data_IF_668417965036
#
_entry.id   IF_668417965036
#
_cell.length_a   1.000
_cell.length_b   1.000
_cell.length_c   1.000
_cell.angle_alpha   90.00
_cell.angle_beta   90.00
_cell.angle_gamma   90.00
#
_symmetry.space_group_name_H-M   'P 1'
#
loop_
_entity.id
_entity.type
_entity.pdbx_description
1 polymer ?
#
# COMPACT_ATOMS: atom_id res chain seq x y z
N UNK A 1 12.73 -12.15 -16.19
CA UNK A 1 11.68 -11.44 -17.11
C UNK A 1 10.87 -10.44 -16.04
N UNK A 2 10.33 -9.06 -16.84
CA UNK A 2 9.60 -7.88 -16.38
C UNK A 2 8.31 -8.38 -16.13
N UNK A 3 7.83 -8.16 -15.78
CA UNK A 3 6.76 -8.41 -14.60
C UNK A 3 6.31 -7.13 -14.75
N UNK A 4 5.41 -6.64 -15.11
CA UNK A 4 4.53 -5.37 -15.36
C UNK A 4 3.41 -4.90 -14.36
N UNK A 5 3.10 -4.54 -13.38
CA UNK A 5 1.76 -4.30 -12.37
C UNK A 5 1.75 -3.07 -12.49
N UNK A 6 0.04 -3.19 -12.64
CA UNK A 6 -0.45 -1.67 -12.58
C UNK A 6 -1.09 -1.23 -11.37
N UNK A 7 -1.50 0.26 -10.77
CA UNK A 7 -2.54 0.13 -10.06
C UNK A 7 -2.54 1.55 -9.89
N UNK A 8 -3.65 2.21 -8.79
CA UNK A 8 -3.94 3.67 -9.15
C UNK A 8 -5.24 3.52 -8.10
N UNK A 9 -5.24 5.22 -7.76
CA UNK A 9 -6.65 5.68 -6.74
C UNK A 9 -8.01 5.09 -7.10
N UNK A 10 -9.03 4.88 -5.88
CA UNK A 10 -10.17 4.39 -6.62
C UNK A 10 -10.98 5.62 -7.26
N UNK A 11 -10.63 7.23 -7.12
CA UNK A 11 -11.33 7.57 -8.23
C UNK A 11 -10.67 7.72 -9.37
N UNK A 12 -9.52 6.84 -9.88
CA UNK A 12 -8.80 6.89 -11.26
C UNK A 12 -7.99 8.23 -12.00
N UNK A 13 -7.80 8.78 -11.22
CA UNK A 13 -7.22 10.45 -11.49
C UNK A 13 -5.48 9.71 -10.85
N UNK A 14 -5.21 9.31 -10.50
CA UNK A 14 -3.65 8.66 -10.11
C UNK A 14 -3.62 7.15 -10.55
N UNK A 15 -2.93 7.18 -11.61
CA UNK A 15 -2.19 5.79 -12.23
C UNK A 15 -0.66 5.66 -11.70
N UNK A 16 -0.66 4.33 -11.30
CA UNK A 16 0.85 4.20 -11.52
C UNK A 16 1.31 2.61 -12.55
N UNK A 17 2.44 2.54 -12.49
CA UNK A 17 2.80 1.38 -13.03
C UNK A 17 4.47 1.04 -12.39
N UNK A 18 4.94 -0.52 -12.30
CA UNK A 18 6.56 -0.77 -11.89
C UNK A 18 6.44 -1.90 -12.15
N UNK A 19 7.84 -2.48 -12.80
CA UNK A 19 8.36 -3.53 -13.20
C UNK A 19 9.12 -3.95 -12.10
N UNK A 20 8.66 -5.24 -11.45
CA UNK A 20 9.27 -5.71 -9.83
C UNK A 20 8.37 -6.92 -9.90
N UNK A 21 8.70 -8.34 -9.81
CA UNK A 21 8.23 -9.28 -9.21
C UNK A 21 7.74 -8.85 -7.85
N UNK A 22 6.61 -9.40 -7.56
CA UNK A 22 5.28 -9.55 -6.39
C UNK A 22 6.28 -10.27 -5.13
N UNK A 23 7.35 -9.61 -4.51
CA UNK A 23 8.08 -10.30 -3.70
C UNK A 23 8.30 -9.11 -3.06
N UNK A 24 8.55 -9.23 -1.47
CA UNK A 24 8.58 -8.28 -0.29
C UNK A 24 7.60 -7.76 0.27
N UNK A 25 6.72 -8.08 -0.24
CA UNK A 25 5.10 -8.18 0.90
C UNK A 25 4.97 -8.46 2.53
N UNK A 26 4.83 -7.07 3.08
CA UNK A 26 4.43 -6.98 4.65
C UNK A 26 3.41 -6.25 4.72
N UNK A 27 3.06 -7.33 5.82
CA UNK A 27 1.59 -6.68 6.68
C UNK A 27 2.31 -5.31 8.27
N UNK A 28 2.03 -4.54 7.52
CA UNK A 28 2.30 -3.68 8.72
C UNK A 28 1.68 -3.67 9.86
N UNK A 29 1.76 -2.87 11.21
CA UNK A 29 1.40 -3.30 12.42
C UNK A 29 1.88 -1.92 13.04
N UNK A 30 2.88 -1.20 12.58
CA UNK A 30 2.54 0.50 13.55
C UNK A 30 1.43 0.90 13.56
N UNK A 31 1.79 2.13 14.09
CA UNK A 31 0.80 3.06 14.56
C UNK A 31 0.45 4.35 13.52
N UNK A 32 1.59 4.55 12.62
CA UNK A 32 1.78 5.56 11.82
C UNK A 32 0.77 5.15 10.28
N UNK A 33 0.98 3.45 9.86
CA UNK A 33 0.40 3.47 9.10
C UNK A 33 -1.05 3.26 9.10
N UNK A 34 -1.59 2.77 10.18
CA UNK A 34 -3.39 2.89 11.07
C UNK A 34 -3.56 4.33 10.94
N UNK A 35 -2.81 4.93 11.10
CA UNK A 35 -3.76 6.41 11.50
C UNK A 35 -3.68 6.90 9.88
N UNK A 36 -2.46 6.71 8.87
CA UNK A 36 -2.57 7.38 7.60
C UNK A 36 -3.48 6.93 6.81
N UNK A 37 -3.54 5.68 7.06
CA UNK A 37 -4.35 4.48 5.70
C UNK A 37 -5.48 4.74 6.15
N UNK A 38 -5.77 4.51 7.51
CA UNK A 38 -7.69 4.75 8.52
C UNK A 38 -7.59 3.30 8.31
N UNK A 39 -6.83 2.18 7.78
CA UNK A 39 -6.75 0.62 8.22
C UNK A 39 -6.19 -0.25 8.63
N UNK A 40 -6.82 -1.17 9.74
CA UNK A 40 -6.21 -1.46 10.67
C UNK A 40 -5.02 -2.61 10.95
N UNK A 41 -4.47 -2.74 9.23
CA UNK A 41 -3.63 -3.23 8.96
C UNK A 41 -3.38 -2.43 7.79
N UNK A 42 -2.22 -1.97 7.23
CA UNK A 42 -2.01 -1.68 6.40
C UNK A 42 -0.51 -2.83 5.54
N UNK A 43 -0.63 -3.15 4.14
CA UNK A 43 -0.18 -4.18 3.74
C UNK A 43 0.76 -3.36 2.29
N UNK A 44 2.03 -3.45 2.88
CA UNK A 44 3.20 -2.61 1.58
C UNK A 44 3.91 -3.56 0.41
N UNK A 45 4.18 -3.13 -0.54
CA UNK A 45 5.38 -4.08 -1.09
C UNK A 45 6.09 -3.08 -1.51
N UNK A 46 7.67 -3.44 -1.51
CA UNK A 46 8.73 -2.53 -1.40
C UNK A 46 9.23 -2.91 -3.05
N UNK A 47 9.07 -1.98 -3.92
CA UNK A 47 10.10 -2.34 -5.24
C UNK A 47 10.89 -1.17 -5.70
N UNK A 48 11.78 -1.29 -6.66
CA UNK A 48 12.97 -1.04 -7.09
C UNK A 48 12.24 0.52 -6.84
N UNK A 49 12.81 1.58 -6.93
CA UNK A 49 12.56 2.97 -6.83
C UNK A 49 12.65 3.29 -9.04
N UNK A 50 13.69 2.67 -9.58
CA UNK A 50 13.84 3.04 -11.13
C UNK A 50 13.17 2.00 -11.10
N UNK A 51 12.34 1.73 -11.06
CA UNK A 51 11.03 0.48 -11.99
C UNK A 51 9.76 1.04 -11.83
N UNK A 52 9.52 2.31 -10.39
CA UNK A 52 8.48 2.90 -10.56
C UNK A 52 8.21 3.74 -11.55
N UNK A 53 6.64 4.01 -12.13
CA UNK A 53 6.36 5.74 -12.54
C UNK A 53 4.99 5.76 -12.43
N UNK A 54 4.81 7.01 -11.78
CA UNK A 54 3.20 7.53 -11.80
C UNK A 54 2.60 7.91 -13.65
N UNK A 55 2.11 7.10 -13.86
CA UNK A 55 1.30 6.83 -15.30
C UNK A 55 0.32 8.05 -15.79
N UNK A 56 -0.03 8.67 -14.25
CA UNK A 56 -1.45 9.48 -14.83
C UNK A 56 -1.20 10.15 -13.47
N UNK A 57 -1.42 11.29 -13.17
CA UNK A 57 -2.34 12.51 -12.41
C UNK A 57 -0.83 12.81 -11.79
N UNK A 58 -0.92 13.71 -10.83
CA UNK A 58 0.38 14.10 -9.66
C UNK A 58 -0.03 13.93 -8.16
N UNK A 59 0.62 12.99 -7.39
CA UNK A 59 0.42 12.86 -5.99
C UNK A 59 0.41 13.61 -5.15
N UNK A 60 -0.57 13.80 -4.23
CA UNK A 60 -0.09 15.22 -3.27
C UNK A 60 0.83 14.38 -2.19
N UNK A 61 1.54 15.13 -1.92
CA UNK A 61 3.36 14.32 -0.94
C UNK A 61 2.41 15.09 0.56
N UNK A 62 3.16 14.68 1.59
CA UNK A 62 3.37 15.29 3.04
C UNK A 62 4.85 14.19 3.70
N UNK A 63 5.43 14.94 4.84
CA UNK A 63 6.52 14.18 5.08
C UNK A 63 5.87 13.88 6.41
N UNK A 64 6.02 12.57 6.83
CA UNK A 64 5.19 12.23 7.84
C UNK A 64 6.32 12.21 9.30
N UNK A 65 7.35 11.86 8.94
CA UNK A 65 8.48 12.07 9.75
C UNK A 65 10.00 12.51 8.54
N UNK A 66 10.90 13.08 9.58
CA UNK A 66 12.54 13.43 8.84
C UNK A 66 12.58 12.34 7.71
N UNK A 67 12.74 12.74 6.43
CA UNK A 67 13.32 11.77 5.29
C UNK A 67 12.22 10.60 5.02
N UNK A 68 10.74 10.81 5.44
CA UNK A 68 10.00 9.84 5.02
C UNK A 68 8.84 10.89 4.70
N UNK A 69 8.30 10.51 2.99
CA UNK A 69 7.24 10.59 2.47
C UNK A 69 6.44 10.10 2.01
N UNK A 70 5.18 10.43 2.52
CA UNK A 70 3.92 9.81 2.01
C UNK A 70 3.03 10.46 0.63
N UNK A 71 2.83 9.65 -0.10
CA UNK A 71 1.89 9.75 -1.60
C UNK A 71 0.48 9.74 -1.14
N UNK A 72 -0.55 10.17 -1.85
CA UNK A 72 -1.89 9.97 -1.20
C UNK A 72 -2.43 11.07 -2.83
N UNK A 73 -3.72 10.17 -3.07
CA UNK A 73 -4.57 10.79 -3.97
C UNK A 73 -5.03 12.16 -3.26
N UNK A 74 -5.23 13.34 -4.04
CA UNK A 74 -6.15 14.75 -3.09
C UNK A 74 -6.90 14.50 -3.79
N UNK A 75 -7.45 14.21 -4.63
CA UNK A 75 -8.84 13.32 -4.85
C UNK A 75 -9.85 13.08 -4.02
N UNK A 76 -9.61 11.63 -3.46
CA UNK A 76 -10.46 10.54 -3.22
C UNK A 76 -9.40 10.55 -2.05
N UNK A 77 -8.28 10.81 -1.32
CA UNK A 77 -7.45 10.86 -0.27
C UNK A 77 -6.79 9.09 -0.08
N UNK A 78 -7.25 8.33 -0.90
CA UNK A 78 -6.44 6.64 -1.45
C UNK A 78 -5.25 7.35 -1.00
N UNK A 79 -4.17 6.42 0.42
CA UNK A 79 -2.89 6.79 0.08
C UNK A 79 -2.00 5.39 -0.91
N UNK A 80 -1.31 5.66 -1.66
CA UNK A 80 -0.69 5.03 -2.56
C UNK A 80 0.75 4.45 -2.56
N UNK A 81 1.43 5.16 -1.61
CA UNK A 81 3.03 5.20 -1.88
C UNK A 81 3.52 5.75 -0.57
N UNK A 82 4.72 5.11 -0.19
CA UNK A 82 5.66 6.06 0.63
C UNK A 82 7.30 5.46 0.20
N UNK A 83 8.16 7.13 0.51
CA UNK A 83 9.46 7.14 0.13
C UNK A 83 10.40 7.38 1.32
N UNK A 84 11.19 6.78 1.64
CA UNK A 84 12.31 7.23 2.60
C UNK A 84 13.34 7.21 2.88
N UNK A 85 14.29 7.93 3.09
CA UNK A 85 15.81 7.96 2.98
C UNK A 85 17.01 6.65 3.80
N UNK A 86 16.14 5.69 4.51
CA UNK A 86 16.67 5.11 5.06
C UNK A 86 16.76 3.84 3.86
N UNK A 87 15.99 3.92 2.52
CA UNK A 87 15.93 2.85 1.72
C UNK A 87 15.85 3.98 0.63
N UNK A 88 16.33 4.37 0.31
CA UNK A 88 16.45 5.37 -1.25
C UNK A 88 16.36 5.07 -2.09
N UNK A 89 16.57 3.25 -2.64
CA UNK A 89 16.75 2.91 -3.18
C UNK A 89 15.06 1.92 -3.93
N UNK A 90 14.59 2.09 -3.08
CA UNK A 90 13.11 1.46 -2.90
C UNK A 90 11.64 2.47 -2.57
N UNK A 91 10.18 2.45 -3.41
CA UNK A 91 9.17 2.76 -3.69
C UNK A 91 8.33 1.70 -2.54
N UNK A 92 8.06 2.01 -1.68
CA UNK A 92 6.72 1.16 -1.18
C UNK A 92 5.34 1.39 -1.76
N UNK A 93 4.50 0.48 -2.03
CA UNK A 93 3.14 0.79 -2.44
C UNK A 93 2.30 0.05 -1.85
N UNK A 94 1.07 0.75 -1.85
CA UNK A 94 -0.04 -0.38 -0.54
C UNK A 94 -0.70 -1.10 -1.35
N UNK A 95 -0.66 -2.32 -1.59
CA UNK A 95 -0.67 -3.49 -2.58
C UNK A 95 -2.52 -3.43 -2.44
N UNK A 96 -3.31 -2.88 -1.56
CA UNK A 96 -4.88 -2.40 -1.52
C UNK A 96 -4.82 -1.66 -3.23
N UNK A 97 -3.97 -0.80 -3.65
CA UNK A 97 -4.30 -0.29 -4.89
C UNK A 97 -3.72 -0.71 -6.36
N UNK A 98 -2.99 -2.37 -5.96
CA UNK A 98 -3.13 -2.65 -7.45
C UNK A 98 -4.50 -3.06 -7.93
N UNK A 99 -4.37 -3.14 -9.34
CA UNK A 99 -5.46 -3.68 -10.10
C UNK A 99 -5.77 -5.33 -10.07
N UNK A 100 -4.54 -6.14 -10.21
CA UNK A 100 -4.69 -7.14 -9.91
C UNK A 100 -3.95 -7.45 -8.37
N UNK A 101 -4.28 -7.42 -7.57
CA UNK A 101 -4.36 -7.11 -5.70
C UNK A 101 -4.25 -9.14 -5.40
N UNK A 102 -4.86 -9.54 -5.77
CA UNK A 102 -5.18 -10.90 -5.75
C UNK A 102 -3.77 -12.08 -5.69
N UNK A 103 -2.52 -11.08 -6.58
CA UNK A 103 -1.46 -12.35 -6.75
C UNK A 103 -0.62 -11.64 -5.60
N UNK A 104 -0.72 -10.47 -5.08
CA UNK A 104 0.15 -9.79 -4.66
C UNK A 104 0.27 -10.95 -2.58
N UNK A 105 0.56 -11.68 -2.92
CA UNK A 105 0.40 -12.48 -1.24
C UNK A 105 1.49 -12.17 -0.31
N UNK A 106 1.36 -11.77 0.87
CA UNK A 106 2.07 -11.14 1.84
C UNK A 106 2.73 -12.20 2.41
N UNK A 107 4.02 -12.08 2.81
CA UNK A 107 5.08 -12.72 3.22
C UNK A 107 5.73 -13.12 4.89
N UNK A 108 5.12 -11.48 5.51
CA UNK A 108 5.71 -11.21 6.73
C UNK A 108 4.59 -10.45 7.34
N UNK A 109 4.72 -10.13 8.63
CA UNK A 109 4.38 -9.47 9.51
C UNK A 109 5.43 -8.37 9.95
N UNK A 110 5.30 -7.04 9.90
CA UNK A 110 6.17 -5.90 10.56
C UNK A 110 5.68 -5.29 11.60
N UNK A 111 6.34 -5.19 12.98
CA UNK A 111 5.94 -3.93 13.95
C UNK A 111 4.65 -4.50 14.79
N UNK A 112 4.93 -6.11 14.80
CA UNK A 112 4.30 -6.50 15.46
C UNK A 112 3.94 -6.39 16.88
N UNK A 113 4.69 -5.89 17.76
CA UNK A 113 4.59 -5.08 19.12
C UNK A 113 3.13 -4.17 18.85
N UNK A 114 2.64 -3.61 17.82
CA UNK A 114 2.12 -2.70 17.39
C UNK A 114 0.83 -3.55 17.71
N UNK A 115 0.83 -4.67 16.99
CA UNK A 115 -0.48 -5.19 16.62
C UNK A 115 -1.31 -5.33 17.63
N UNK A 116 -2.88 -5.00 16.77
CA UNK A 116 -3.89 -4.85 17.80
C UNK A 116 -4.44 -6.22 18.54
N UNK A 117 -4.09 -6.47 19.66
CA UNK A 117 -4.16 -8.01 20.16
C UNK A 117 -5.58 -8.49 20.45
N UNK A 118 -6.59 -8.13 19.53
CA UNK A 118 -7.91 -8.21 19.44
C UNK A 118 -7.84 -8.71 18.11
N UNK A 119 -6.93 -8.26 17.37
CA UNK A 119 -6.88 -8.53 15.51
C UNK A 119 -6.81 -10.41 15.08
N UNK A 120 -8.26 -10.64 15.04
CA UNK A 120 -8.35 -11.78 14.41
C UNK A 120 -9.91 -11.73 13.72
N UNK A 121 -9.31 -12.30 12.36
CA UNK A 121 -10.93 -12.37 11.68
C UNK A 121 -11.80 -13.33 11.74
N UNK A 122 -12.52 -13.75 12.28
CA UNK A 122 -13.37 -14.40 12.50
C UNK A 122 -14.42 -15.10 11.89
N UNK A 123 -13.88 -16.71 11.22
CA UNK A 123 -14.96 -16.70 10.08
C UNK A 123 -16.19 -17.15 10.42
N UNK A 124 -16.84 -17.11 11.77
CA UNK A 124 -17.94 -17.58 12.19
C UNK A 124 -19.01 -16.21 12.51
N UNK A 125 -18.14 -15.29 11.99
CA UNK A 125 -19.40 -13.73 11.72
C UNK A 125 -20.37 -13.90 10.29
N UNK A 126 -21.56 -13.13 10.66
CA UNK A 126 -22.34 -13.40 9.14
C UNK A 126 -21.81 -12.37 8.07
N UNK A 127 -21.76 -13.36 6.88
CA UNK A 127 -20.95 -13.10 6.47
C UNK A 127 -22.12 -12.21 4.44
N UNK A 128 -21.92 -11.00 4.30
CA UNK A 128 -22.60 -10.68 3.01
C UNK A 128 -21.70 -11.12 1.14
N UNK A 129 -22.51 -11.33 1.01
CA UNK A 129 -22.04 -11.86 -0.36
C UNK A 129 -21.03 -11.16 -1.21
N UNK A 130 -21.89 -9.78 -1.59
CA UNK A 130 -21.15 -8.21 -2.14
C UNK A 130 -21.83 -7.46 -1.84
N UNK A 131 -20.99 -6.47 -2.08
CA UNK A 131 -21.16 -4.98 -1.67
C UNK A 131 -22.43 -4.36 -2.84
N UNK A 132 -23.62 -4.28 -1.80
CA UNK A 132 -24.84 -3.38 -2.25
C UNK A 132 -24.89 -2.26 -2.27
N UNK A 133 -24.77 -1.59 -3.29
CA UNK A 133 -24.12 0.06 -3.50
C UNK A 133 -25.80 0.84 -4.14
#
# INVERSE_FOLDING_TARGET
MTQVHMGGCHCGRLRYRFDAPLTDIAHCHCSDCRRTSGGIVTTWISVPLASFTWTRGEPAQYHSSPGCSRYFCGGCGCLLGLFTQQAPGTMDVTIATLDDVAEALPDRHIWVRSRLPWLHLDPGLPEEQEETL
#
